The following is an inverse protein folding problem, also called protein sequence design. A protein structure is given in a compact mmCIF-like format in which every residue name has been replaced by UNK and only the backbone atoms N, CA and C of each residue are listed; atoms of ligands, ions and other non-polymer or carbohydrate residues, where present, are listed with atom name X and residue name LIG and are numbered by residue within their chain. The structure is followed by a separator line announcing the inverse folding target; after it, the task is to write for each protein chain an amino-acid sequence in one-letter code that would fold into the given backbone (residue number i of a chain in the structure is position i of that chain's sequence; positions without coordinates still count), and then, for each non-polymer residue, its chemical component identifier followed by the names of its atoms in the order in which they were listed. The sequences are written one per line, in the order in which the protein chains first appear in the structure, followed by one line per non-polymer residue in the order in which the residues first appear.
data_IF_490104854296
#
_entry.id   IF_490104854296
#
_cell.length_a   1.000
_cell.length_b   1.000
_cell.length_c   1.000
_cell.angle_alpha   90.00
_cell.angle_beta   90.00
_cell.angle_gamma   90.00
#
_symmetry.space_group_name_H-M   'P 1'
#
loop_
_entity.id
_entity.type
_entity.pdbx_description
1 polymer ?
#
# COMPACT_ATOMS: atom_id res chain seq x y z
N UNK A 1 -9.41 18.62 -7.06
CA UNK A 1 -8.08 17.58 -6.87
C UNK A 1 -7.85 17.74 -8.30
N UNK A 2 -6.25 17.69 -7.78
CA UNK A 2 -5.60 18.05 -9.41
C UNK A 2 -5.08 16.70 -9.62
N UNK A 3 -4.34 16.48 -11.16
CA UNK A 3 -4.67 14.87 -11.49
C UNK A 3 -3.62 14.05 -10.99
N UNK A 4 -2.68 15.10 -10.57
CA UNK A 4 -1.65 14.29 -9.49
C UNK A 4 -2.02 13.31 -8.34
N UNK A 5 -2.95 13.98 -7.22
CA UNK A 5 -3.46 13.89 -6.31
C UNK A 5 -4.58 12.66 -6.88
N UNK A 6 -5.10 12.74 -8.16
CA UNK A 6 -6.59 11.89 -8.34
C UNK A 6 -5.38 10.33 -8.67
N UNK A 7 -4.07 10.89 -9.41
CA UNK A 7 -3.59 8.74 -9.97
C UNK A 7 -2.60 8.44 -8.83
N UNK A 8 -2.39 9.33 -7.65
CA UNK A 8 -2.07 9.16 -6.14
C UNK A 8 -2.80 8.44 -5.86
N UNK A 9 -4.22 8.72 -5.11
CA UNK A 9 -5.53 8.21 -4.81
C UNK A 9 -5.72 6.50 -5.79
N UNK A 10 -5.60 6.39 -7.32
CA UNK A 10 -6.10 5.89 -7.49
C UNK A 10 -4.89 4.79 -7.59
N UNK A 11 -3.76 5.08 -7.46
CA UNK A 11 -2.30 4.18 -7.19
C UNK A 11 -2.50 3.23 -5.96
N UNK A 12 -2.97 3.96 -4.60
CA UNK A 12 -3.23 3.28 -3.71
C UNK A 12 -4.35 2.77 -3.22
N UNK A 13 -5.49 3.08 -3.92
CA UNK A 13 -6.71 2.09 -4.00
C UNK A 13 -5.98 0.53 -4.72
N UNK A 14 -5.33 1.00 -5.69
CA UNK A 14 -4.98 -0.33 -6.39
C UNK A 14 -4.03 -1.38 -5.84
N UNK A 15 -3.07 -1.00 -5.15
CA UNK A 15 -2.33 -1.49 -4.11
C UNK A 15 -3.39 -2.17 -3.14
N UNK A 16 -3.67 -1.38 -2.29
CA UNK A 16 -4.44 -1.99 -1.60
C UNK A 16 -5.55 -3.11 -1.73
N UNK A 17 -6.12 -2.88 -3.09
CA UNK A 17 -6.89 -3.57 -3.74
C UNK A 17 -6.55 -5.23 -4.36
N UNK A 18 -4.82 -5.14 -4.45
CA UNK A 18 -4.18 -6.22 -4.55
C UNK A 18 -4.04 -7.12 -3.41
N UNK A 19 -3.48 -6.36 -2.48
CA UNK A 19 -3.05 -6.80 -1.44
C UNK A 19 -3.91 -7.71 -0.26
N UNK A 20 -5.60 -6.56 -0.28
CA UNK A 20 -6.31 -7.60 0.08
C UNK A 20 -6.65 -8.57 -0.75
N UNK A 21 -7.01 -8.99 -1.96
CA UNK A 21 -7.08 -9.78 -2.80
C UNK A 21 -5.75 -11.24 -2.26
N UNK A 22 -4.59 -10.72 -2.22
CA UNK A 22 -3.90 -11.67 -1.95
C UNK A 22 -4.20 -12.11 -0.38
N UNK A 23 -4.34 -11.26 0.78
CA UNK A 23 -4.78 -11.87 1.78
C UNK A 23 -6.23 -11.89 1.82
N UNK A 24 -6.86 -12.04 1.39
CA UNK A 24 -8.66 -12.51 1.81
C UNK A 24 -8.68 -11.50 2.88
N UNK A 25 -8.92 -10.49 2.92
CA UNK A 25 -9.35 -9.34 3.29
C UNK A 25 -10.33 -8.08 2.43
N UNK A 26 -11.38 -7.19 3.27
CA UNK A 26 -12.13 -6.77 2.83
C UNK A 26 -11.35 -5.13 2.39
N UNK A 27 -11.46 -4.98 0.64
CA UNK A 27 -10.91 -3.44 0.81
C UNK A 27 -11.52 -2.21 1.23
N UNK A 28 -12.82 -2.49 1.57
CA UNK A 28 -13.40 -1.14 2.26
C UNK A 28 -13.02 -1.17 3.37
N UNK A 29 -12.45 -2.62 4.72
CA UNK A 29 -12.29 -2.54 5.61
C UNK A 29 -11.10 -1.99 5.32
N UNK A 30 -9.90 -2.26 4.76
CA UNK A 30 -8.45 -1.36 4.57
C UNK A 30 -8.45 -0.06 3.93
N UNK A 31 -9.36 0.15 3.76
CA UNK A 31 -9.83 1.81 3.10
C UNK A 31 -9.99 2.17 4.58
N UNK A 32 -10.42 1.77 5.32
CA UNK A 32 -11.66 2.81 6.09
C UNK A 32 -10.70 2.33 7.33
N UNK A 33 -9.69 2.02 7.30
CA UNK A 33 -8.54 1.74 8.73
C UNK A 33 -9.23 0.82 9.77
N UNK A 34 -9.77 0.04 9.34
CA UNK A 34 -10.34 -1.19 10.62
C UNK A 34 -9.21 -1.80 11.13
N UNK A 35 -9.60 -1.87 12.53
CA UNK A 35 -8.07 -2.32 14.24
C UNK A 35 -8.02 -3.98 13.87
N UNK A 36 -8.83 -4.39 13.20
CA UNK A 36 -8.03 -6.03 13.15
C UNK A 36 -7.00 -6.00 12.43
N UNK A 37 -6.05 -7.47 13.08
CA UNK A 37 -4.63 -7.25 13.03
C UNK A 37 -4.60 -7.24 11.83
N UNK A 38 -5.14 -8.97 10.89
CA UNK A 38 -5.36 -8.34 9.44
C UNK A 38 -5.31 -7.51 8.33
N UNK A 39 -6.64 -7.08 8.92
CA UNK A 39 -6.62 -5.79 8.12
C UNK A 39 -5.20 -4.49 8.26
N UNK A 40 -4.72 -4.23 9.61
CA UNK A 40 -3.79 -3.52 10.17
C UNK A 40 -2.79 -3.83 8.95
N UNK A 41 -2.01 -5.26 9.24
CA UNK A 41 -1.27 -5.64 8.20
C UNK A 41 -1.54 -5.61 7.02
N UNK A 42 -2.51 -5.67 5.92
CA UNK A 42 -2.80 -5.40 4.55
C UNK A 42 -2.79 -3.92 4.16
N UNK A 43 -3.30 -3.13 5.49
CA UNK A 43 -3.02 -1.65 5.11
C UNK A 43 -1.37 -1.71 4.81
N UNK A 44 -0.54 -1.80 5.98
CA UNK A 44 1.00 -1.55 6.19
C UNK A 44 1.41 -2.31 5.00
N UNK A 45 0.93 -3.68 4.09
CA UNK A 45 1.66 -3.28 3.24
C UNK A 45 1.03 -2.25 1.78
N UNK A 46 0.08 -2.62 2.07
CA UNK A 46 -0.80 -1.57 0.67
C UNK A 46 -0.06 0.03 1.15
N UNK A 47 0.31 0.24 2.07
CA UNK A 47 1.00 1.47 2.40
C UNK A 47 2.61 0.95 1.65
N UNK A 48 3.51 0.61 2.31
CA UNK A 48 4.60 0.52 1.84
C UNK A 48 5.17 0.33 0.07
N UNK A 49 3.98 -0.52 -0.42
CA UNK A 49 3.89 -0.56 -1.93
C UNK A 49 3.51 0.67 -2.85
N UNK A 50 3.09 1.60 -2.01
CA UNK A 50 2.72 3.11 -2.54
C UNK A 50 3.88 3.57 -2.54
N UNK A 51 4.33 3.88 -1.68
CA UNK A 51 5.51 4.63 -0.82
C UNK A 51 6.53 4.22 -1.94
N UNK A 52 7.30 2.85 -1.35
CA UNK A 52 8.55 2.92 -1.61
C UNK A 52 8.57 2.11 -3.37
N UNK A 53 7.43 1.16 -3.38
CA UNK A 53 6.87 0.58 -5.11
C UNK A 53 6.85 1.56 -6.02
N UNK A 54 6.37 2.42 -5.97
CA UNK A 54 5.55 3.49 -6.77
C UNK A 54 6.57 4.98 -6.66
N UNK A 55 7.63 5.02 -5.65
CA UNK A 55 8.28 5.78 -5.77
C UNK A 55 7.45 7.23 -4.90
N UNK A 56 6.42 7.04 -4.33
CA UNK A 56 5.75 8.06 -3.50
C UNK A 56 6.39 8.69 -2.52
N UNK A 57 6.41 9.69 -1.79
CA UNK A 57 6.74 10.54 -0.45
C UNK A 57 5.82 9.77 0.07
N UNK A 58 6.05 10.20 1.94
CA UNK A 58 5.36 9.63 2.75
C UNK A 58 4.00 10.44 2.82
N UNK A 59 4.15 11.82 2.47
CA UNK A 59 3.17 12.75 2.60
C UNK A 59 1.97 12.35 1.61
N UNK A 60 2.48 11.93 0.68
CA UNK A 60 1.51 11.57 -0.78
C UNK A 60 0.78 10.16 -0.63
N UNK A 61 1.68 9.72 -0.26
CA UNK A 61 1.04 7.77 0.21
C UNK A 61 -0.06 8.11 1.43
N UNK A 62 0.11 8.98 2.22
CA UNK A 62 -0.60 9.30 3.39
C UNK A 62 -1.74 9.93 2.80
N UNK A 63 -1.72 10.73 2.15
CA UNK A 63 -3.20 11.40 1.43
C UNK A 63 -3.83 10.55 0.80
N UNK A 64 -3.16 9.43 0.15
CA UNK A 64 -3.85 8.24 -0.91
C UNK A 64 -4.93 7.63 0.26
N UNK A 65 -3.77 7.11 1.72
CA UNK A 65 -4.92 6.83 2.78
C UNK A 65 -5.31 7.22 3.59
N UNK A 66 -5.62 8.64 3.23
CA UNK A 66 -6.35 9.34 4.14
C UNK A 66 -5.84 8.97 5.54
N UNK A 67 -4.47 9.83 6.43
CA UNK A 67 -3.74 9.04 7.42
C UNK A 67 -2.51 9.66 7.30
N UNK A 68 -2.19 10.08 8.56
CA UNK A 68 -0.63 10.53 8.60
C UNK A 68 -0.10 10.48 7.83
N UNK A 69 1.48 11.20 7.28
CA UNK A 69 2.69 10.89 7.30
C UNK A 69 3.50 9.82 7.71
N UNK A 70 3.51 9.90 9.22
CA UNK A 70 4.17 9.55 10.24
C UNK A 70 3.52 8.06 10.31
N UNK A 71 2.47 7.63 9.73
CA UNK A 71 1.43 6.24 9.92
C UNK A 71 2.09 5.34 8.81
N UNK A 72 2.36 6.17 7.67
CA UNK A 72 3.05 5.05 6.10
C UNK A 72 4.37 5.07 6.64
N UNK A 73 5.04 6.27 7.36
CA UNK A 73 6.65 5.98 7.63
C UNK A 73 6.87 4.72 8.41
N UNK A 74 6.02 4.30 9.45
CA UNK A 74 5.93 3.26 10.27
C UNK A 74 6.00 1.82 9.71
N UNK A 75 4.31 1.86 8.97
CA UNK A 75 3.99 0.98 8.05
C UNK A 75 5.71 0.31 7.11
N UNK A 76 6.49 1.71 6.56
CA UNK A 76 7.03 1.22 5.72
C UNK A 76 8.58 0.36 6.72
N UNK A 77 8.83 0.68 7.74
CA UNK A 77 9.50 0.33 8.84
C UNK A 77 9.42 -1.18 9.24
N UNK A 78 8.08 -1.34 9.39
CA UNK A 78 7.38 -2.78 9.67
C UNK A 78 7.52 -3.66 8.75
N UNK A 79 7.22 -3.20 7.29
CA UNK A 79 7.45 -4.23 6.14
C UNK A 79 8.27 -4.47 5.77
N UNK A 80 9.92 -3.46 5.98
CA UNK A 80 11.20 -3.86 5.54
C UNK A 80 11.48 -4.48 6.49
N UNK A 81 11.78 -4.36 7.85
CA UNK A 81 11.81 -5.81 8.84
C UNK A 81 11.36 -6.50 8.01
N UNK A 82 10.13 -7.62 8.03
CA UNK A 82 10.22 -8.10 7.38
C UNK A 82 10.45 -8.74 6.22
N UNK A 83 10.94 -8.19 5.17
CA UNK A 83 11.42 -8.45 4.07
C UNK A 83 12.63 -9.41 4.28
N UNK A 84 13.34 -9.41 5.68
CA UNK A 84 14.63 -10.32 5.88
C UNK A 84 13.89 -11.67 6.23
N UNK A 85 12.83 -12.22 5.42
CA UNK A 85 12.17 -13.49 5.79
C UNK A 85 11.93 -13.54 4.03
N UNK A 86 13.04 -14.84 3.60
CA UNK A 86 12.84 -14.33 1.86
C UNK A 86 11.62 -14.84 1.51
N UNK A 87 10.58 -15.52 1.86
CA UNK A 87 9.41 -15.82 1.20
C UNK A 87 8.72 -14.91 0.85
N UNK A 88 8.30 -14.45 2.07
CA UNK A 88 7.76 -12.93 2.15
C UNK A 88 8.46 -12.10 1.76
N UNK A 89 9.58 -11.74 1.35
CA UNK A 89 10.07 -11.25 0.44
C UNK A 89 10.18 -10.84 -1.28
N UNK A 90 10.42 -12.52 -1.07
CA UNK A 90 9.50 -12.69 -2.88
C UNK A 90 8.24 -12.36 -3.33
N UNK A 91 7.26 -12.51 -2.51
CA UNK A 91 6.02 -12.39 -2.20
C UNK A 91 5.67 -11.17 -2.53
N UNK A 92 6.35 -10.16 -1.63
CA UNK A 92 6.49 -8.62 -1.67
C UNK A 92 6.85 -8.09 -3.09
N UNK A 93 7.73 -8.42 -3.73
CA UNK A 93 8.54 -8.15 -5.16
C UNK A 93 7.53 -8.17 -6.17
N UNK A 94 6.75 -9.56 -5.81
CA UNK A 94 6.01 -9.83 -6.97
C UNK A 94 4.89 -8.79 -7.39
N UNK A 95 4.19 -8.25 -5.60
CA UNK A 95 3.55 -7.35 -5.83
C UNK A 95 4.01 -5.76 -6.41
N UNK A 96 4.96 -5.88 -6.31
CA UNK A 96 5.24 -4.26 -6.39
C UNK A 96 5.67 -4.50 -7.62
N UNK A 97 5.97 -5.51 -8.67
CA UNK A 97 6.20 -5.69 -9.99
C UNK A 97 4.61 -5.57 -10.63
N UNK A 98 4.10 -6.36 -10.16
CA UNK A 98 2.59 -6.24 -10.83
C UNK A 98 1.59 -5.01 -10.05
N UNK A 99 2.40 -4.49 -9.78
CA UNK A 99 1.51 -2.48 -9.52
C UNK A 99 2.27 -1.57 -10.20
N UNK A 100 3.72 -1.75 -10.30
CA UNK A 100 4.17 -0.74 -10.73
C UNK A 100 4.06 -1.35 -12.88
N UNK A 101 3.84 -2.12 -13.48
CA UNK A 101 3.13 -2.51 -14.74
C UNK A 101 1.51 -2.27 -14.56
N UNK A 102 1.03 -2.28 -13.50
CA UNK A 102 -0.53 -1.58 -13.78
C UNK A 102 -0.51 -0.64 -14.41
N UNK A 103 -1.56 -0.48 -15.37
CA UNK A 103 -2.14 0.53 -16.21
C UNK A 103 -2.71 1.13 -15.29
N UNK A 104 -2.83 3.02 -15.15
CA UNK A 104 -3.11 4.08 -14.07
C UNK A 104 -4.46 4.39 -15.58
N UNK A 105 -5.38 4.44 -15.51
CA UNK A 105 -6.07 5.05 -16.29
C UNK A 105 -6.39 6.45 -15.93
N UNK A 106 -5.75 7.16 -17.35
CA UNK A 106 -6.11 8.40 -16.86
C UNK A 106 -7.71 9.36 -16.74
#
# INVERSE_FOLDING_TARGET
MNDRMRKDMERGRLAAAMVSSALGTSLDEVMAGNRSMKVIFTRQVAMYLTAAGLGLSYCRAAMAFGCEPSTVAHACRVIEVKRDEPRFDRWLDLLEQALVQAPVLA
#
